data_IF_459500675423
#
_entry.id   IF_459500675423
#
_cell.length_a   1.000
_cell.length_b   1.000
_cell.length_c   1.000
_cell.angle_alpha   90.00
_cell.angle_beta   90.00
_cell.angle_gamma   90.00
#
_symmetry.space_group_name_H-M   'P 1'
#
loop_
_entity.id
_entity.type
_entity.pdbx_description
1 polymer ?
#
# COMPACT_ATOMS: atom_id res chain seq x y z
N UNK A 1 3.52 2.58 -32.53
CA UNK A 1 3.14 2.80 -31.15
C UNK A 1 3.64 2.57 -29.78
N UNK A 2 4.25 3.44 -29.22
CA UNK A 2 5.18 3.13 -27.45
C UNK A 2 3.24 2.77 -26.83
N UNK A 3 3.20 1.88 -26.38
CA UNK A 3 2.98 1.23 -25.22
C UNK A 3 3.87 1.90 -24.12
N UNK A 4 3.00 3.27 -23.29
CA UNK A 4 3.77 3.64 -22.40
C UNK A 4 3.70 2.49 -21.08
N UNK A 5 5.14 2.22 -20.99
CA UNK A 5 5.64 2.13 -19.75
C UNK A 5 5.24 2.79 -18.77
N UNK A 6 4.23 2.26 -17.68
CA UNK A 6 3.44 2.83 -16.62
C UNK A 6 4.72 2.37 -15.95
N UNK A 7 5.35 3.86 -15.47
CA UNK A 7 6.47 4.05 -14.43
C UNK A 7 5.83 3.73 -13.25
N UNK A 8 6.16 3.06 -12.77
CA UNK A 8 5.58 2.76 -11.25
C UNK A 8 5.61 3.41 -10.42
N UNK A 9 4.30 3.43 -9.83
CA UNK A 9 4.33 4.35 -8.75
C UNK A 9 5.43 4.29 -7.46
N UNK A 10 6.33 5.00 -7.11
CA UNK A 10 7.40 4.31 -6.47
C UNK A 10 7.43 3.75 -4.97
N UNK A 11 6.40 2.45 -4.59
CA UNK A 11 6.92 2.08 -3.41
C UNK A 11 7.88 0.97 -3.90
N UNK A 12 8.11 0.44 -2.20
CA UNK A 12 8.48 -0.74 -2.77
C UNK A 12 7.99 -2.37 -3.05
N UNK A 13 8.76 -2.85 -3.55
CA UNK A 13 8.41 -4.40 -3.82
C UNK A 13 8.34 -5.30 -2.81
N UNK A 14 7.34 -6.21 -2.24
CA UNK A 14 7.57 -7.03 -1.38
C UNK A 14 6.72 -8.54 -1.96
N UNK A 15 7.41 -9.88 -1.49
CA UNK A 15 7.07 -11.01 -2.02
C UNK A 15 6.16 -11.50 -0.83
N UNK A 16 4.79 -12.23 -0.97
CA UNK A 16 4.23 -12.98 0.48
C UNK A 16 4.02 -14.15 -0.94
N UNK A 17 4.67 -15.24 -0.35
CA UNK A 17 4.74 -16.67 -0.70
C UNK A 17 4.62 -16.12 -2.51
N UNK A 18 3.85 -16.77 -3.53
CA UNK A 18 3.95 -16.59 -4.73
C UNK A 18 3.54 -15.24 -5.22
N UNK A 19 3.06 -14.03 -4.06
CA UNK A 19 2.66 -12.88 -5.06
C UNK A 19 3.04 -12.28 -4.70
N UNK A 20 3.40 -10.88 -5.54
CA UNK A 20 4.40 -9.50 -5.29
C UNK A 20 3.17 -8.22 -4.98
N UNK A 21 3.09 -7.83 -3.93
CA UNK A 21 3.25 -6.63 -3.70
C UNK A 21 3.42 -4.98 -4.22
N UNK A 22 3.52 -3.62 -4.30
CA UNK A 22 3.95 -3.00 -3.77
C UNK A 22 3.44 -2.21 -2.57
N UNK A 23 4.01 -1.85 -2.11
CA UNK A 23 3.68 -1.35 -0.30
C UNK A 23 4.65 -0.19 0.05
N UNK A 24 3.91 0.86 0.78
CA UNK A 24 4.28 1.85 1.47
C UNK A 24 3.96 2.07 3.14
N UNK A 25 5.23 2.26 3.77
CA UNK A 25 5.03 2.36 5.17
C UNK A 25 4.35 3.80 5.22
N UNK A 26 3.41 4.06 6.16
CA UNK A 26 2.73 5.14 6.10
C UNK A 26 2.51 5.76 7.65
N UNK A 27 2.79 7.06 7.79
CA UNK A 27 3.34 7.79 8.93
C UNK A 27 2.99 9.04 9.33
N UNK A 28 2.78 9.63 7.93
CA UNK A 28 2.28 10.82 7.97
C UNK A 28 1.29 11.52 6.16
N UNK A 29 0.90 12.42 6.11
CA UNK A 29 -0.19 13.27 4.54
C UNK A 29 1.18 12.89 3.77
N UNK A 30 0.55 12.93 2.60
CA UNK A 30 1.96 12.57 1.66
C UNK A 30 2.70 11.86 1.62
N UNK A 31 2.95 10.63 2.21
CA UNK A 31 3.86 9.06 2.28
C UNK A 31 2.72 8.48 1.18
N UNK A 32 1.54 8.53 1.10
CA UNK A 32 0.93 8.01 0.01
C UNK A 32 -0.51 8.37 0.08
N UNK A 33 -0.66 8.29 -1.68
CA UNK A 33 -1.14 9.69 -2.00
C UNK A 33 -3.09 8.89 -2.03
N UNK A 34 -3.07 7.87 -1.51
CA UNK A 34 -4.64 7.36 -1.53
C UNK A 34 -4.92 7.31 0.21
N UNK A 35 -4.28 7.92 1.17
CA UNK A 35 -4.84 8.27 2.01
C UNK A 35 -5.26 9.50 2.56
N UNK A 36 -6.97 9.25 2.92
CA UNK A 36 -7.50 10.65 3.35
C UNK A 36 -7.50 10.96 4.42
N UNK A 37 -8.16 11.99 4.96
CA UNK A 37 -8.51 12.79 6.59
C UNK A 37 -9.82 12.32 6.26
N UNK A 38 -11.13 11.45 7.05
CA UNK A 38 -12.02 11.73 7.49
C UNK A 38 -12.31 11.83 8.84
N UNK A 39 -13.62 12.36 8.85
CA UNK A 39 -14.04 12.82 10.54
C UNK A 39 -13.62 11.67 11.47
N UNK A 40 -14.06 10.56 10.83
CA UNK A 40 -12.91 9.42 12.44
C UNK A 40 -11.27 9.61 12.36
N UNK A 41 -10.61 10.24 11.33
CA UNK A 41 -9.45 10.04 10.95
C UNK A 41 -8.55 9.82 9.77
N UNK A 42 -7.36 9.11 9.53
CA UNK A 42 -6.68 8.64 8.43
C UNK A 42 -7.24 7.19 7.87
N UNK A 43 -8.03 7.03 6.65
CA UNK A 43 -8.61 6.10 6.02
C UNK A 43 -8.14 5.64 4.56
N UNK A 44 -8.34 4.96 4.18
CA UNK A 44 -8.40 4.43 2.69
C UNK A 44 -9.35 3.89 1.78
N UNK A 45 -9.66 4.43 0.75
CA UNK A 45 -10.75 3.74 0.07
C UNK A 45 -10.35 2.39 -0.54
N UNK A 46 -11.10 1.26 -0.31
CA UNK A 46 -10.85 0.02 -0.68
C UNK A 46 -12.15 -1.18 -1.23
N UNK A 47 -12.25 -1.66 -1.85
CA UNK A 47 -13.44 -2.35 -2.60
C UNK A 47 -14.57 -2.66 -1.57
N UNK A 48 -14.26 -2.75 0.05
CA UNK A 48 -14.92 -3.27 1.01
C UNK A 48 -15.48 -2.07 1.48
N UNK A 49 -14.94 -0.18 1.16
CA UNK A 49 -15.27 0.94 2.20
C UNK A 49 -13.90 1.05 2.89
N UNK A 50 -14.46 2.48 3.21
CA UNK A 50 -13.06 2.88 3.98
C UNK A 50 -12.33 1.95 4.95
N UNK A 51 -11.26 1.85 4.78
CA UNK A 51 -10.64 1.14 6.36
C UNK A 51 -9.41 2.08 6.96
N UNK A 52 -9.99 1.85 8.12
CA UNK A 52 -8.82 3.07 8.84
C UNK A 52 -7.14 3.03 8.68
N UNK A 53 -6.53 4.11 8.83
CA UNK A 53 -5.21 3.81 8.55
C UNK A 53 -4.37 4.58 10.14
N UNK A 54 -3.49 3.73 10.57
CA UNK A 54 -2.74 3.96 11.78
C UNK A 54 -1.14 4.79 11.45
N UNK A 55 -0.51 5.25 12.18
CA UNK A 55 0.60 5.77 11.78
C UNK A 55 1.71 4.50 11.63
N UNK A 56 2.38 4.13 11.03
CA UNK A 56 3.08 2.92 10.97
C UNK A 56 2.73 1.93 10.25
N UNK A 57 1.22 2.04 10.30
CA UNK A 57 0.19 0.99 8.92
C UNK A 57 1.07 0.98 7.74
N UNK A 58 1.44 -0.40 6.85
CA UNK A 58 1.74 -0.02 5.39
C UNK A 58 0.66 0.03 4.38
N UNK A 59 0.47 0.74 3.88
CA UNK A 59 -0.50 0.43 2.78
C UNK A 59 -0.02 -0.35 1.12
N UNK A 60 -0.58 -0.98 1.25
CA UNK A 60 -0.18 -2.19 0.06
C UNK A 60 -1.33 -1.93 -1.36
N UNK A 61 -0.45 -1.97 -2.48
CA UNK A 61 -1.45 -1.76 -3.54
C UNK A 61 -1.09 -3.56 -3.97
N UNK A 62 -2.45 -3.50 -4.70
CA UNK A 62 -2.41 -5.00 -5.41
C UNK A 62 -2.49 -4.66 -7.16
N UNK A 63 -2.30 -5.55 -7.49
CA UNK A 63 -1.88 -5.40 -9.25
C UNK A 63 -3.16 -4.95 -10.10
N UNK A 64 -4.44 -4.94 -9.59
CA UNK A 64 -5.65 -4.50 -9.91
C UNK A 64 -5.28 -2.83 -9.29
N UNK A 65 -4.41 -2.55 -8.71
CA UNK A 65 -4.85 -1.01 -8.61
C UNK A 65 -5.17 -1.03 -7.11
N UNK A 66 -5.90 -1.39 -6.13
CA UNK A 66 -6.74 -1.20 -5.21
C UNK A 66 -5.58 -0.92 -4.13
N UNK A 67 -5.77 0.02 -2.95
CA UNK A 67 -5.01 -0.21 -1.70
C UNK A 67 -5.31 -0.46 -0.20
N UNK A 68 -4.74 -1.35 0.26
CA UNK A 68 -4.91 -1.59 1.38
C UNK A 68 -4.38 -1.99 2.60
N UNK A 69 -4.96 -1.22 3.88
CA UNK A 69 -4.01 -0.80 5.50
C UNK A 69 -3.63 -2.72 5.58
N UNK A 70 -2.40 -2.19 6.31
CA UNK A 70 -1.73 -3.63 6.60
C UNK A 70 -1.06 -3.14 8.00
N UNK A 71 -1.66 -3.52 9.14
CA UNK A 71 -0.71 -3.60 10.35
C UNK A 71 0.61 -4.01 10.09
N UNK A 72 1.79 -3.10 10.90
CA UNK A 72 3.32 -3.62 10.63
C UNK A 72 3.73 -4.91 10.74
N UNK A 73 3.37 -5.21 11.96
CA UNK A 73 3.92 -6.71 12.70
C UNK A 73 3.31 -7.99 11.83
N UNK A 74 1.70 -7.59 11.11
CA UNK A 74 1.18 -8.60 10.51
C UNK A 74 1.86 -8.35 8.99
N UNK A 75 2.03 -6.88 8.17
CA UNK A 75 3.27 -7.23 6.83
C UNK A 75 4.33 -8.09 7.01
N UNK A 76 5.56 -7.17 8.06
CA UNK A 76 6.36 -7.95 8.21
C UNK A 76 6.59 -9.59 8.68
N UNK A 77 5.79 -10.31 8.92
CA UNK A 77 5.46 -11.31 9.32
C UNK A 77 5.33 -12.07 7.73
N UNK A 78 4.74 -11.61 6.75
CA UNK A 78 4.02 -11.97 5.78
C UNK A 78 4.73 -11.68 4.45
N UNK A 79 5.51 -10.50 4.62
CA UNK A 79 6.11 -10.17 3.21
C UNK A 79 7.74 -9.97 3.88
N UNK A 80 8.23 -10.51 2.40
CA UNK A 80 9.70 -10.12 2.30
C UNK A 80 10.14 -9.08 1.37
N UNK A 81 11.20 -7.95 1.57
CA UNK A 81 11.20 -7.18 0.37
C UNK A 81 11.97 -8.04 -0.58
N UNK A 82 11.88 -7.38 -1.95
CA UNK A 82 12.36 -8.30 -3.18
C UNK A 82 13.07 -6.92 -3.29
N UNK A 83 14.53 -7.60 -3.24
CA UNK A 83 16.42 -7.11 -3.38
C UNK A 83 15.79 -7.86 -5.17
N UNK A 84 16.32 -6.00 -5.48
CA UNK A 84 16.49 -5.91 -7.45
C UNK A 84 17.99 -6.52 -7.58
#
# INVERSE_FOLDING_TARGET
MPVRSQHFGGGMRFRKRISYVDATRWFADGDHDRVETLEGGRAIATPEGWRSVKSGDWILRDDCGNCWPMDNGLFTSLYEPVVE
#
